data_IF_633147207577
#
_entry.id   IF_633147207577
#
_cell.length_a   1.000
_cell.length_b   1.000
_cell.length_c   1.000
_cell.angle_alpha   90.00
_cell.angle_beta   90.00
_cell.angle_gamma   90.00
#
_symmetry.space_group_name_H-M   'P 1'
#
loop_
_entity.id
_entity.type
_entity.pdbx_description
1 polymer ?
#
# COMPACT_ATOMS: atom_id res chain seq x y z
N UNK A 1 -16.41 15.56 6.55
CA UNK A 1 -15.45 16.00 7.29
C UNK A 1 -14.03 16.12 6.64
N UNK A 2 -13.27 16.97 6.52
CA UNK A 2 -11.94 16.72 6.44
C UNK A 2 -11.34 16.46 7.77
N UNK A 3 -9.59 16.17 7.51
CA UNK A 3 -8.77 15.63 8.56
C UNK A 3 -8.65 16.47 9.30
N UNK A 4 -8.38 18.07 8.98
CA UNK A 4 -7.80 19.24 10.31
C UNK A 4 -8.90 19.15 10.89
N UNK A 5 -10.64 19.18 10.79
CA UNK A 5 -11.29 19.56 11.50
C UNK A 5 -11.23 18.01 12.28
N UNK A 6 -11.12 16.82 11.90
CA UNK A 6 -11.04 15.71 12.61
C UNK A 6 -10.86 15.96 13.92
N UNK A 7 -8.92 16.20 13.16
CA UNK A 7 -7.88 16.35 14.27
C UNK A 7 -7.85 17.29 15.50
N UNK A 8 -8.59 18.71 15.13
CA UNK A 8 -8.76 19.64 15.95
C UNK A 8 -10.15 19.14 16.78
N UNK A 9 -11.14 18.37 16.55
CA UNK A 9 -12.13 17.67 17.42
C UNK A 9 -11.83 16.69 18.72
N UNK A 10 -10.31 15.94 18.28
CA UNK A 10 -9.79 14.57 18.97
C UNK A 10 -8.48 15.63 19.70
N UNK A 11 -8.13 16.38 19.64
CA UNK A 11 -6.93 17.29 20.30
C UNK A 11 -7.33 17.64 21.83
N UNK A 12 -7.93 18.11 22.06
CA UNK A 12 -8.53 18.60 23.30
C UNK A 12 -8.56 17.22 24.29
N UNK A 13 -9.44 16.29 23.84
CA UNK A 13 -9.85 15.11 24.30
C UNK A 13 -8.98 14.11 24.33
N UNK A 14 -8.15 13.51 23.31
CA UNK A 14 -6.99 12.49 22.94
C UNK A 14 -5.49 12.86 23.40
N UNK A 15 -5.48 14.45 23.37
CA UNK A 15 -3.84 14.51 22.78
C UNK A 15 -3.24 14.64 24.38
N UNK A 16 -3.69 14.55 25.11
CA UNK A 16 -2.80 14.36 26.52
C UNK A 16 -1.79 15.56 27.15
N UNK A 17 -1.89 16.51 26.62
CA UNK A 17 -0.48 17.61 26.48
C UNK A 17 0.58 17.62 25.14
N UNK A 18 -0.01 17.10 24.48
CA UNK A 18 0.85 16.85 23.04
C UNK A 18 0.79 17.95 22.25
N UNK A 19 1.49 18.66 21.82
CA UNK A 19 1.61 19.60 20.56
C UNK A 19 0.68 19.31 19.43
N UNK A 20 0.18 20.37 18.66
CA UNK A 20 -0.38 19.88 17.42
C UNK A 20 0.21 18.96 16.69
N UNK A 21 1.53 19.19 16.54
CA UNK A 21 2.60 18.10 15.35
C UNK A 21 2.71 16.74 16.28
N UNK A 22 3.22 16.77 17.40
CA UNK A 22 2.82 14.93 18.20
C UNK A 22 1.71 14.45 18.30
N UNK A 23 0.35 15.18 18.23
CA UNK A 23 -0.84 14.90 18.15
C UNK A 23 -1.12 14.29 17.02
N UNK A 24 -0.95 15.12 16.09
CA UNK A 24 -1.42 14.19 14.88
C UNK A 24 -0.14 13.27 14.19
N UNK A 25 1.18 13.50 14.25
CA UNK A 25 1.86 12.25 14.18
C UNK A 25 1.74 10.82 14.63
N UNK A 26 0.31 11.25 16.17
CA UNK A 26 0.77 10.19 16.74
C UNK A 26 -1.05 9.79 16.40
N UNK A 27 -1.85 10.47 15.77
CA UNK A 27 -2.87 9.96 15.32
C UNK A 27 -2.70 9.36 13.80
N UNK A 28 -1.92 9.58 13.01
CA UNK A 28 -1.44 8.58 12.05
C UNK A 28 -0.99 6.84 12.30
N UNK A 29 -0.07 7.14 13.32
CA UNK A 29 0.60 6.03 13.86
C UNK A 29 -0.87 5.15 14.59
N UNK A 30 -1.69 5.55 15.18
CA UNK A 30 -3.01 5.11 15.81
C UNK A 30 -3.81 4.50 14.52
N UNK A 31 -3.84 4.59 13.74
CA UNK A 31 -4.20 4.01 12.42
C UNK A 31 -3.59 3.30 11.23
N UNK A 32 -2.26 2.97 11.68
CA UNK A 32 -1.49 2.23 10.57
C UNK A 32 -0.77 1.10 11.28
N UNK A 33 -1.34 -0.15 11.01
CA UNK A 33 -0.31 -1.44 11.05
C UNK A 33 0.66 -1.72 10.88
N UNK A 34 1.63 -1.84 11.60
CA UNK A 34 3.42 -2.26 11.24
C UNK A 34 3.25 -3.82 11.44
N UNK A 35 3.42 -4.78 10.29
CA UNK A 35 3.65 -5.54 10.26
C UNK A 35 5.14 -6.23 10.90
N UNK A 36 5.33 -6.85 11.86
CA UNK A 36 6.73 -7.83 12.22
C UNK A 36 6.99 -8.18 11.13
N UNK A 37 7.80 -7.72 10.19
CA UNK A 37 8.97 -7.99 9.16
C UNK A 37 10.43 -6.98 9.32
N UNK A 38 10.91 -7.26 8.66
CA UNK A 38 12.39 -7.10 9.01
C UNK A 38 12.19 -6.14 7.51
N UNK A 39 11.54 -6.45 7.19
CA UNK A 39 11.29 -5.65 5.53
C UNK A 39 10.13 -4.65 5.57
N UNK A 40 9.46 -4.15 6.33
CA UNK A 40 8.64 -3.68 6.44
C UNK A 40 9.37 -2.05 6.82
N UNK A 41 8.96 -1.12 5.89
CA UNK A 41 9.74 0.37 6.01
C UNK A 41 8.27 1.07 6.34
N UNK A 42 8.41 1.75 7.81
CA UNK A 42 7.44 2.84 8.23
C UNK A 42 7.04 3.75 7.10
N UNK A 43 5.90 4.05 6.36
CA UNK A 43 5.76 4.83 5.52
C UNK A 43 5.24 6.42 6.41
N UNK A 44 5.68 6.30 7.55
CA UNK A 44 5.43 7.60 8.70
C UNK A 44 6.86 8.22 8.71
N UNK A 45 7.65 7.38 8.27
CA UNK A 45 9.54 7.47 9.11
C UNK A 45 10.28 8.87 8.39
N UNK A 46 9.88 8.85 6.85
CA UNK A 46 10.39 10.17 6.15
C UNK A 46 9.51 11.27 5.91
N UNK A 47 7.98 11.61 6.38
CA UNK A 47 7.41 12.86 6.67
C UNK A 47 8.25 13.70 7.80
N UNK A 48 8.58 14.80 7.17
CA UNK A 48 9.19 16.04 7.64
C UNK A 48 8.14 16.66 9.14
N UNK A 49 8.31 16.41 10.19
CA UNK A 49 7.87 16.54 11.27
C UNK A 49 6.93 18.16 11.39
N UNK A 50 7.35 18.95 10.88
CA UNK A 50 6.91 19.93 10.96
C UNK A 50 5.81 20.00 9.92
N UNK A 51 5.48 19.04 8.80
CA UNK A 51 4.25 19.49 7.98
C UNK A 51 2.92 19.19 9.02
N UNK A 52 3.19 18.18 9.91
CA UNK A 52 2.16 17.54 10.68
C UNK A 52 1.13 18.60 10.86
N UNK A 53 1.98 20.11 11.71
CA UNK A 53 1.05 21.20 12.19
C UNK A 53 0.31 21.84 10.62
N UNK A 54 0.99 21.55 9.82
CA UNK A 54 0.41 22.15 8.44
C UNK A 54 -0.97 21.41 7.95
N UNK A 55 -1.09 20.07 8.62
CA UNK A 55 -2.25 19.03 8.06
C UNK A 55 -2.88 19.00 9.22
N UNK A 56 -2.87 19.40 10.50
CA UNK A 56 -3.76 20.29 12.12
C UNK A 56 -4.20 21.48 11.42
N UNK A 57 -3.64 22.15 11.17
CA UNK A 57 -4.37 23.83 10.04
C UNK A 57 -4.95 23.72 8.98
N UNK A 58 -5.18 22.51 8.62
CA UNK A 58 -5.83 22.40 7.24
C UNK A 58 -4.69 23.56 6.09
N UNK A 59 -3.95 24.03 6.42
CA UNK A 59 -3.21 24.35 5.39
C UNK A 59 -2.20 24.14 4.57
N UNK A 60 -2.27 22.37 4.99
CA UNK A 60 -1.83 21.74 3.54
C UNK A 60 -2.77 20.42 3.94
N UNK A 61 -3.31 19.60 2.92
CA UNK A 61 -4.31 18.61 2.71
C UNK A 61 -3.30 17.21 2.96
N UNK A 62 -3.72 16.70 3.11
CA UNK A 62 -3.18 14.91 3.91
C UNK A 62 -3.24 13.85 2.37
N UNK A 63 -3.65 14.61 1.07
CA UNK A 63 -3.47 13.39 0.11
C UNK A 63 -2.31 12.60 -0.40
N UNK A 64 -1.26 12.89 0.04
CA UNK A 64 -0.02 12.36 0.08
C UNK A 64 0.99 11.40 0.75
N UNK A 65 0.26 12.35 2.13
CA UNK A 65 0.39 11.01 3.62
C UNK A 65 -0.53 10.17 3.22
N UNK A 66 -1.80 10.17 3.03
CA UNK A 66 -3.10 9.27 2.68
C UNK A 66 -2.83 7.92 2.02
N UNK A 67 -2.24 8.49 0.83
CA UNK A 67 -1.47 7.69 -0.48
C UNK A 67 -0.69 6.77 0.12
N UNK A 68 0.44 7.19 1.14
CA UNK A 68 1.25 6.13 1.78
C UNK A 68 0.55 5.62 2.13
N UNK A 69 -0.23 6.22 3.70
CA UNK A 69 -0.39 5.12 4.84
C UNK A 69 -2.05 3.94 4.23
N UNK A 70 -2.25 4.59 3.47
CA UNK A 70 -3.91 3.58 3.12
C UNK A 70 -3.85 2.32 3.01
N UNK A 71 -3.06 1.47 2.39
CA UNK A 71 -3.03 0.01 2.46
C UNK A 71 -2.72 -0.22 3.67
N UNK A 72 -2.11 0.09 4.62
CA UNK A 72 -1.92 0.12 6.05
C UNK A 72 -2.44 0.46 7.27
N UNK A 73 -3.70 1.15 6.83
CA UNK A 73 -4.91 2.04 7.47
C UNK A 73 -5.84 0.45 8.06
N UNK A 74 -5.98 0.79 9.69
CA UNK A 74 -6.77 -0.29 10.12
C UNK A 74 -7.39 0.09 11.36
N UNK A 75 -9.12 0.01 10.87
CA UNK A 75 -9.78 0.23 11.87
C UNK A 75 -10.13 0.18 12.77
N UNK A 76 -9.28 -1.70 13.57
CA UNK A 76 -9.52 -2.03 14.47
C UNK A 76 -8.24 -1.24 15.54
N UNK A 77 -7.16 -1.58 14.68
CA UNK A 77 -6.38 -0.59 15.51
C UNK A 77 -6.83 0.96 16.04
N UNK A 78 -7.50 1.80 15.24
CA UNK A 78 -7.84 2.92 15.63
C UNK A 78 -9.08 2.66 16.78
N UNK A 79 -9.80 1.75 16.55
CA UNK A 79 -11.04 1.30 17.28
C UNK A 79 -10.36 1.47 19.13
N UNK A 80 -9.55 0.58 18.78
CA UNK A 80 -8.98 0.02 20.38
C UNK A 80 -8.24 1.54 20.52
N UNK A 81 -7.54 1.96 20.06
CA UNK A 81 -7.02 3.09 20.66
C UNK A 81 -8.18 4.51 21.28
N UNK A 82 -8.87 4.36 20.36
CA UNK A 82 -10.28 5.26 21.06
C UNK A 82 -10.91 4.30 22.51
N UNK A 83 -11.21 3.01 22.59
CA UNK A 83 -12.05 2.51 23.20
C UNK A 83 -10.50 2.24 24.56
N UNK A 84 -10.01 2.65 24.58
CA UNK A 84 -9.09 2.45 25.60
C UNK A 84 -9.48 3.87 26.81
N UNK A 85 -10.10 4.79 26.07
CA UNK A 85 -10.39 6.10 27.11
C UNK A 85 -11.50 5.76 27.59
N UNK A 86 -11.18 6.85 29.35
CA UNK A 86 -12.10 6.56 29.87
C UNK A 86 -13.31 6.99 29.75
N UNK A 87 -14.88 6.49 30.46
CA UNK A 87 -15.94 6.95 29.82
C UNK A 87 -16.54 8.32 29.39
N UNK A 88 -16.01 9.51 31.05
CA UNK A 88 -16.53 10.99 30.69
C UNK A 88 -15.20 11.31 28.70
N UNK A 89 -14.35 10.67 28.57
CA UNK A 89 -13.65 11.11 27.65
C UNK A 89 -14.79 10.83 26.00
N UNK A 90 -15.18 9.17 25.94
CA UNK A 90 -15.88 8.89 25.33
C UNK A 90 -17.26 9.25 25.11
N UNK A 91 -17.77 10.15 26.11
CA UNK A 91 -18.81 11.03 26.60
C UNK A 91 -18.88 12.57 25.45
N UNK A 92 -17.66 13.32 25.98
CA UNK A 92 -17.04 13.71 25.28
C UNK A 92 -16.84 14.00 23.51
N UNK A 93 -16.42 12.92 23.55
CA UNK A 93 -15.84 12.37 21.90
C UNK A 93 -17.44 12.35 21.77
N UNK A 94 -18.46 11.49 22.04
CA UNK A 94 -19.50 11.31 20.93
C UNK A 94 -20.51 12.71 20.78
N UNK A 95 -20.60 13.59 22.20
CA UNK A 95 -20.83 14.54 21.97
C UNK A 95 -20.46 15.84 21.18
N UNK A 96 -19.03 15.44 20.74
CA UNK A 96 -18.25 16.75 19.84
C UNK A 96 -18.70 15.85 18.77
N UNK A 97 -18.73 14.84 18.16
CA UNK A 97 -19.21 14.25 16.75
C UNK A 97 -20.54 13.66 16.27
N UNK A 98 -21.41 14.37 17.39
CA UNK A 98 -22.77 14.20 16.97
C UNK A 98 -23.03 14.97 16.27
N UNK A 99 -22.37 16.32 15.60
CA UNK A 99 -23.29 17.18 14.82
C UNK A 99 -23.09 16.69 13.57
N UNK A 100 -21.89 16.04 13.55
CA UNK A 100 -21.58 15.54 12.07
C UNK A 100 -21.53 14.42 11.50
N UNK A 101 -21.63 13.03 12.18
CA UNK A 101 -21.68 12.00 12.29
C UNK A 101 -23.32 11.42 13.09
N UNK A 102 -23.84 10.43 12.75
CA UNK A 102 -24.57 9.69 13.42
C UNK A 102 -23.83 8.52 14.46
N UNK A 103 -23.70 9.33 15.75
CA UNK A 103 -22.74 8.71 16.79
C UNK A 103 -23.79 8.24 17.43
N UNK A 104 -23.20 8.05 18.71
CA UNK A 104 -24.43 7.23 20.30
C UNK A 104 -22.98 6.79 21.20
N UNK A 105 -23.35 6.90 22.66
CA UNK A 105 -22.20 6.58 23.48
C UNK A 105 -21.71 4.62 23.36
N UNK A 106 -22.50 4.00 22.72
CA UNK A 106 -22.34 2.43 22.45
C UNK A 106 -21.25 2.67 21.22
N UNK A 107 -21.16 3.36 20.67
CA UNK A 107 -20.23 3.37 19.22
C UNK A 107 -19.27 4.18 19.05
N UNK A 108 -19.21 4.73 19.68
CA UNK A 108 -18.30 6.26 19.89
C UNK A 108 -16.72 5.12 18.97
N UNK A 109 -16.05 4.46 19.49
CA UNK A 109 -14.73 3.69 18.69
C UNK A 109 -15.20 3.09 17.17
N UNK A 110 -15.93 2.75 17.23
CA UNK A 110 -16.16 2.05 15.72
C UNK A 110 -16.60 3.56 14.85
N UNK A 111 -17.14 4.37 15.16
CA UNK A 111 -17.65 5.53 14.30
C UNK A 111 -16.67 6.33 14.24
N UNK A 112 -15.86 6.64 14.93
CA UNK A 112 -14.28 7.46 14.82
C UNK A 112 -13.39 6.75 13.95
N UNK A 113 -13.29 5.49 14.02
CA UNK A 113 -12.24 4.49 13.78
C UNK A 113 -12.87 4.31 11.68
N UNK A 114 -14.20 4.02 12.08
CA UNK A 114 -14.70 4.23 10.28
C UNK A 114 -14.48 5.37 9.84
N UNK A 115 -14.63 6.98 10.17
CA UNK A 115 -14.64 8.36 10.04
C UNK A 115 -12.98 8.54 9.74
N UNK A 116 -12.40 7.56 10.46
CA UNK A 116 -10.85 8.39 10.37
C UNK A 116 -10.40 7.42 9.31
N UNK A 117 -10.94 6.19 8.72
CA UNK A 117 -10.60 5.36 7.96
C UNK A 117 -10.81 5.78 6.77
N UNK A 118 -12.17 6.64 7.07
CA UNK A 118 -12.97 7.12 5.27
C UNK A 118 -12.14 8.79 4.43
N UNK A 119 -11.55 9.19 5.86
CA UNK A 119 -10.56 10.27 5.56
C UNK A 119 -9.66 9.95 5.03
N UNK A 120 -8.82 9.13 5.33
CA UNK A 120 -7.41 8.59 4.71
C UNK A 120 -7.87 7.87 3.40
N UNK A 121 -8.63 7.03 3.20
CA UNK A 121 -9.04 6.22 2.20
C UNK A 121 -9.70 7.63 1.26
N UNK A 122 -10.38 8.58 0.88
CA UNK A 122 -10.71 9.54 0.23
C UNK A 122 -9.72 10.19 -0.35
N UNK A 123 -8.81 11.11 1.04
CA UNK A 123 -7.40 12.19 0.37
C UNK A 123 -6.63 11.16 -0.25
N UNK A 124 -6.52 9.63 0.52
CA UNK A 124 -5.44 8.93 -0.54
C UNK A 124 -6.28 8.66 -2.40
N UNK A 125 -6.93 8.91 -2.25
CA UNK A 125 -8.07 8.48 -4.32
C UNK A 125 -7.66 10.23 -4.84
N UNK A 126 -7.94 11.52 -4.13
CA UNK A 126 -7.74 12.55 -4.62
C UNK A 126 -5.90 13.04 -5.98
N UNK A 127 -5.55 11.64 -6.00
CA UNK A 127 -4.23 12.24 -6.84
C UNK A 127 -4.87 12.84 -8.11
N UNK A 128 -4.31 14.60 -8.22
CA UNK A 128 -4.01 15.25 -9.34
C UNK A 128 -5.12 16.24 -9.87
N UNK A 129 -5.97 16.31 -8.96
CA UNK A 129 -7.31 17.37 -9.29
C UNK A 129 -6.09 18.87 -8.33
N UNK A 130 -5.90 20.01 -9.82
CA UNK A 130 -5.70 21.39 -10.05
C UNK A 130 -7.59 21.47 -9.87
N UNK A 131 -7.85 22.62 -10.00
CA UNK A 131 -9.24 22.72 -10.10
C UNK A 131 -9.81 22.25 -11.65
N UNK A 132 -11.01 22.23 -11.69
CA UNK A 132 -12.55 22.00 -11.50
C UNK A 132 -13.55 21.03 -11.42
N UNK A 133 -14.71 21.64 -10.98
CA UNK A 133 -16.03 20.37 -10.74
C UNK A 133 -16.65 21.01 -12.35
N UNK A 134 -17.46 20.24 -12.91
CA UNK A 134 -18.84 19.50 -11.88
C UNK A 134 -18.64 18.09 -11.56
N UNK A 135 -19.88 17.57 -10.76
CA UNK A 135 -20.15 16.19 -10.06
C UNK A 135 -20.76 15.93 -11.23
N UNK A 136 -20.54 14.09 -11.03
CA UNK A 136 -21.83 13.62 -10.57
C UNK A 136 -21.37 11.63 -9.62
N UNK A 137 -22.08 11.39 -9.09
CA UNK A 137 -22.50 10.26 -8.49
C UNK A 137 -21.89 9.56 -8.35
N UNK A 138 -21.67 8.81 -6.56
CA UNK A 138 -21.61 7.48 -5.87
C UNK A 138 -22.43 6.72 -6.54
N UNK A 139 -21.77 5.53 -6.79
CA UNK A 139 -22.01 3.75 -6.93
C UNK A 139 -20.85 3.37 -5.38
N UNK A 140 -21.79 2.41 -4.85
CA UNK A 140 -20.97 1.10 -4.24
C UNK A 140 -20.14 0.51 -5.33
N UNK A 141 -18.94 0.57 -5.05
CA UNK A 141 -18.05 -0.48 -5.60
C UNK A 141 -18.12 -1.59 -5.14
N UNK A 142 -19.17 -2.73 -5.29
CA UNK A 142 -19.03 -3.88 -5.44
C UNK A 142 -17.62 -4.44 -5.78
N UNK A 143 -16.81 -5.43 -5.51
CA UNK A 143 -15.53 -6.02 -6.34
C UNK A 143 -15.79 -6.83 -7.30
N UNK A 144 -16.22 -6.45 -8.42
CA UNK A 144 -16.95 -7.16 -9.54
C UNK A 144 -17.02 -6.16 -10.50
N UNK A 145 -15.73 -6.05 -11.44
CA UNK A 145 -15.24 -5.59 -12.34
C UNK A 145 -14.82 -7.20 -13.33
N UNK A 146 -15.99 -7.36 -14.28
CA UNK A 146 -14.98 -8.26 -15.09
C UNK A 146 -13.21 -8.18 -15.06
N UNK A 147 -13.04 -7.27 -15.42
CA UNK A 147 -11.66 -6.99 -16.01
C UNK A 147 -10.68 -7.31 -14.25
N UNK A 148 -11.39 -7.41 -13.16
CA UNK A 148 -10.41 -7.36 -12.13
C UNK A 148 -10.35 -8.81 -11.63
N UNK A 149 -11.73 -9.46 -11.98
CA UNK A 149 -11.67 -11.00 -11.77
C UNK A 149 -10.90 -11.82 -13.09
N UNK A 150 -10.85 -11.35 -14.16
CA UNK A 150 -10.02 -12.03 -15.22
C UNK A 150 -8.42 -11.58 -15.04
N UNK A 151 -7.96 -10.62 -14.29
CA UNK A 151 -6.51 -10.23 -13.70
C UNK A 151 -6.29 -11.38 -12.69
N UNK A 152 -7.33 -11.20 -11.59
CA UNK A 152 -7.00 -12.04 -10.87
C UNK A 152 -7.15 -13.56 -10.79
N UNK A 153 -7.72 -14.14 -12.08
CA UNK A 153 -7.31 -15.47 -12.34
C UNK A 153 -5.98 -15.49 -13.29
N UNK A 154 -5.99 -14.92 -13.67
CA UNK A 154 -4.38 -14.82 -14.91
C UNK A 154 -3.39 -14.93 -13.82
N UNK A 155 -3.83 -14.28 -12.74
CA UNK A 155 -2.43 -14.50 -11.71
C UNK A 155 -2.09 -15.65 -11.55
N UNK A 156 -3.30 -16.40 -10.88
CA UNK A 156 -3.54 -17.62 -10.05
C UNK A 156 -2.91 -18.79 -11.02
N UNK A 157 -2.92 -18.88 -12.48
CA UNK A 157 -2.26 -19.26 -13.78
C UNK A 157 -0.88 -19.11 -13.67
N UNK A 158 -0.85 -17.85 -14.07
CA UNK A 158 0.53 -17.54 -14.17
C UNK A 158 1.73 -17.89 -13.15
N UNK A 159 1.14 -17.84 -11.77
CA UNK A 159 1.98 -18.12 -10.19
C UNK A 159 2.12 -19.82 -10.50
N UNK A 160 0.64 -20.38 -10.54
CA UNK A 160 1.34 -21.69 -10.75
C UNK A 160 2.10 -22.19 -11.87
N UNK A 161 2.06 -21.56 -13.36
CA UNK A 161 2.85 -22.06 -13.98
C UNK A 161 4.43 -21.44 -14.19
N UNK A 162 4.64 -20.60 -13.43
CA UNK A 162 6.15 -20.26 -12.82
C UNK A 162 6.58 -20.81 -11.58
N UNK A 163 5.96 -21.41 -10.96
CA UNK A 163 6.03 -22.34 -10.06
C UNK A 163 6.85 -23.60 -10.63
N UNK A 164 5.42 -24.18 -11.53
CA UNK A 164 6.02 -25.70 -12.40
C UNK A 164 7.23 -25.49 -12.78
N UNK A 165 8.10 -24.48 -13.91
CA UNK A 165 8.76 -24.11 -14.76
C UNK A 165 10.23 -23.56 -13.77
N UNK A 166 10.10 -23.14 -12.35
CA UNK A 166 11.30 -23.47 -11.35
C UNK A 166 12.47 -24.37 -11.95
N UNK A 167 13.42 -24.05 -11.81
CA UNK A 167 14.68 -24.90 -11.92
C UNK A 167 15.02 -25.09 -10.32
N UNK A 168 15.26 -25.59 -9.69
CA UNK A 168 16.20 -26.32 -8.27
C UNK A 168 17.51 -25.73 -8.60
N UNK A 169 17.46 -24.33 -7.64
CA UNK A 169 18.83 -23.73 -7.80
C UNK A 169 19.75 -24.82 -6.50
N UNK A 170 21.17 -24.29 -6.68
CA UNK A 170 22.04 -24.99 -6.03
C UNK A 170 22.09 -24.45 -4.41
N UNK A 171 22.04 -24.31 -3.84
CA UNK A 171 21.58 -24.02 -2.00
C UNK A 171 22.10 -23.04 -1.95
N UNK A 172 23.38 -22.24 -2.49
CA UNK A 172 24.59 -21.66 -2.18
C UNK A 172 24.09 -19.97 -1.95
N UNK A 173 23.00 -19.61 -2.63
CA UNK A 173 22.56 -18.31 -3.24
C UNK A 173 20.93 -18.15 -2.72
N UNK A 174 20.59 -18.59 -1.40
CA UNK A 174 19.57 -17.95 -0.54
C UNK A 174 19.75 -16.56 -0.38
N UNK A 175 18.59 -15.98 -1.15
CA UNK A 175 18.55 -14.09 -0.78
C UNK A 175 18.22 -13.55 0.16
N UNK A 176 18.95 -12.89 0.52
CA UNK A 176 18.28 -12.14 2.17
C UNK A 176 17.25 -10.67 1.51
N UNK A 177 16.34 -11.29 2.32
CA UNK A 177 14.76 -10.46 2.15
C UNK A 177 15.11 -8.92 2.70
N UNK A 178 15.30 -8.14 1.75
CA UNK A 178 15.41 -6.61 2.20
C UNK A 178 14.64 -5.68 1.39
N UNK A 179 13.58 -4.72 1.69
CA UNK A 179 12.36 -4.45 0.92
C UNK A 179 13.14 -2.79 1.25
N UNK A 180 12.95 -1.96 0.00
CA UNK A 180 13.82 -0.60 -0.18
C UNK A 180 12.53 0.51 -1.32
N UNK A 181 12.04 1.22 -1.33
CA UNK A 181 10.94 2.35 -2.15
C UNK A 181 11.74 2.05 -3.38
N UNK A 182 10.14 1.81 -4.63
CA UNK A 182 10.39 2.20 -5.80
C UNK A 182 10.98 3.06 -6.48
N UNK A 183 10.47 3.98 -5.91
CA UNK A 183 11.08 5.47 -6.53
C UNK A 183 12.67 5.41 -5.86
N UNK A 184 13.40 4.83 -5.31
CA UNK A 184 14.99 4.57 -5.54
C UNK A 184 15.53 3.59 -6.76
N UNK A 185 14.72 2.86 -7.52
CA UNK A 185 14.79 2.08 -8.43
C UNK A 185 14.33 2.26 -9.93
N UNK A 186 13.22 2.87 -10.22
CA UNK A 186 13.18 3.51 -11.32
C UNK A 186 12.98 5.33 -11.04
N UNK A 187 14.40 5.70 -11.91
CA UNK A 187 14.60 7.12 -11.46
C UNK A 187 14.65 7.94 -12.84
N UNK A 188 14.30 7.04 -13.97
CA UNK A 188 14.24 7.39 -15.72
C UNK A 188 12.75 7.79 -16.31
N UNK A 189 11.78 7.35 -15.72
CA UNK A 189 10.49 7.66 -16.03
C UNK A 189 9.42 7.51 -14.99
N UNK A 190 8.85 8.50 -14.45
CA UNK A 190 8.07 8.57 -13.67
C UNK A 190 6.74 8.27 -14.10
N UNK A 191 6.49 7.77 -15.56
CA UNK A 191 5.31 6.69 -15.35
C UNK A 191 5.54 5.75 -15.17
N UNK A 192 6.07 4.84 -15.18
CA UNK A 192 6.74 3.85 -15.04
C UNK A 192 6.35 3.27 -13.44
N UNK A 193 7.36 4.15 -12.74
CA UNK A 193 7.36 4.76 -11.21
C UNK A 193 6.24 4.48 -10.41
N UNK A 194 4.94 5.34 -11.73
CA UNK A 194 3.13 4.97 -10.89
C UNK A 194 2.96 3.79 -11.23
N UNK A 195 2.96 3.31 -12.28
CA UNK A 195 2.80 1.94 -12.79
C UNK A 195 2.69 1.16 -12.05
N UNK A 196 4.18 0.94 -11.77
CA UNK A 196 4.85 -0.19 -10.74
C UNK A 196 4.34 -0.33 -9.70
N UNK A 197 4.55 1.33 -9.00
CA UNK A 197 3.80 1.51 -7.67
C UNK A 197 2.45 0.97 -7.55
N UNK A 198 1.45 1.33 -8.78
CA UNK A 198 -0.05 0.81 -8.53
C UNK A 198 -0.16 -0.32 -8.42
N UNK A 199 -0.05 -1.20 -9.42
CA UNK A 199 -0.04 -2.58 -9.67
C UNK A 199 0.44 -3.47 -8.38
N UNK A 200 1.78 -3.06 -8.15
CA UNK A 200 2.43 -3.80 -6.64
C UNK A 200 1.74 -3.86 -5.71
N UNK A 201 1.54 -2.10 -5.31
CA UNK A 201 0.44 -1.91 -4.27
C UNK A 201 -1.27 -2.50 -4.35
N UNK A 202 -1.79 -2.60 -5.56
CA UNK A 202 -2.83 -3.20 -5.41
C UNK A 202 -3.32 -4.42 -5.69
N UNK A 203 -2.05 -5.35 -6.49
CA UNK A 203 -2.51 -6.67 -5.99
C UNK A 203 -1.96 -7.17 -4.96
N UNK A 204 -0.66 -6.74 -4.24
CA UNK A 204 0.77 -7.40 -3.49
C UNK A 204 -0.27 -8.46 -2.38
N UNK A 205 -1.46 -8.02 -1.76
CA UNK A 205 -2.38 -9.01 -0.77
C UNK A 205 -2.90 -10.75 -1.75
N UNK A 206 -3.32 -10.08 -2.42
CA UNK A 206 -3.10 -11.00 -3.74
C UNK A 206 -3.06 -12.28 -4.19
N UNK A 207 -1.49 -11.63 -4.79
CA UNK A 207 -0.48 -12.31 -5.01
C UNK A 207 0.44 -12.97 -3.92
N UNK A 208 0.84 -12.28 -2.77
CA UNK A 208 0.69 -13.84 -1.60
C UNK A 208 -0.08 -14.37 -1.17
N UNK A 209 -1.12 -13.94 -1.05
CA UNK A 209 -2.00 -15.20 -1.16
C UNK A 209 -2.11 -16.40 -1.99
N UNK A 210 -1.91 -16.04 -3.06
CA UNK A 210 -2.02 -17.18 -4.08
C UNK A 210 -0.44 -17.79 -3.93
N UNK A 211 0.70 -16.96 -4.42
CA UNK A 211 1.99 -17.70 -3.59
C UNK A 211 1.95 -18.53 -2.59
N UNK A 212 1.05 -18.49 -1.20
CA UNK A 212 0.70 -19.43 -0.30
C UNK A 212 -0.48 -20.04 -0.50
N UNK A 213 -0.83 -20.11 -1.42
CA UNK A 213 -1.81 -21.41 -1.76
C UNK A 213 -0.79 -22.33 -2.22
N UNK A 214 -0.30 -22.32 -3.37
CA UNK A 214 0.65 -22.70 -4.38
C UNK A 214 1.39 -23.62 -3.44
N UNK A 215 2.15 -23.24 -2.78
CA UNK A 215 3.19 -23.37 -1.54
C UNK A 215 2.81 -25.12 -0.79
N UNK A 216 1.39 -24.62 -0.68
CA UNK A 216 0.14 -25.58 0.65
C UNK A 216 0.51 -26.68 -0.33
N UNK A 217 0.47 -27.20 -2.19
CA UNK A 217 0.24 -27.92 -2.97
C UNK A 217 1.50 -28.89 -3.27
N UNK A 218 2.65 -28.15 -3.46
CA UNK A 218 3.75 -28.28 -4.44
C UNK A 218 4.88 -28.04 -3.28
N UNK A 219 5.84 -28.46 -3.61
CA UNK A 219 7.68 -28.26 -2.82
C UNK A 219 8.45 -27.15 -3.43
N UNK A 220 7.61 -26.40 -4.11
CA UNK A 220 8.79 -25.44 -4.88
C UNK A 220 8.31 -24.21 -3.97
N UNK A 221 8.95 -23.35 -3.35
CA UNK A 221 8.82 -22.42 -2.96
C UNK A 221 9.15 -20.45 -3.62
N UNK A 222 7.91 -19.48 -3.12
CA UNK A 222 8.19 -18.22 -3.87
C UNK A 222 10.09 -18.34 -3.86
N UNK A 223 10.41 -18.32 -3.19
CA UNK A 223 12.16 -17.99 -3.23
C UNK A 223 12.60 -18.62 -4.77
N UNK A 224 11.65 -19.55 -5.30
CA UNK A 224 12.89 -20.14 -6.79
C UNK A 224 12.56 -19.26 -7.69
N UNK A 225 11.21 -18.70 -7.32
CA UNK A 225 10.62 -17.87 -8.69
C UNK A 225 11.53 -16.89 -7.94
N UNK A 226 11.16 -16.20 -7.57
CA UNK A 226 12.37 -14.75 -7.05
C UNK A 226 13.76 -14.66 -7.61
N UNK A 227 14.03 -15.87 -7.36
CA UNK A 227 15.42 -16.51 -7.77
C UNK A 227 15.27 -15.84 -9.67
N UNK A 228 14.84 -16.94 -10.30
CA UNK A 228 14.66 -16.81 -11.64
C UNK A 228 14.28 -15.59 -12.18
N UNK A 229 13.51 -15.11 -11.11
CA UNK A 229 12.78 -13.29 -12.08
C UNK A 229 14.20 -12.48 -11.80
N UNK A 230 15.17 -12.72 -10.64
CA UNK A 230 16.45 -11.96 -10.67
C UNK A 230 17.78 -12.11 -11.77
N UNK A 231 17.64 -13.79 -11.90
CA UNK A 231 18.60 -14.00 -13.02
C UNK A 231 18.20 -13.18 -14.03
N UNK A 232 16.70 -13.38 -14.95
CA UNK A 232 16.92 -12.90 -15.59
C UNK A 232 16.93 -11.02 -15.79
N UNK A 233 16.55 -10.48 -14.96
CA UNK A 233 16.82 -8.50 -14.89
C UNK A 233 18.14 -8.62 -14.39
N UNK A 234 19.44 -9.27 -14.43
CA UNK A 234 20.90 -9.10 -13.95
C UNK A 234 20.76 -8.95 -15.19
N UNK A 235 20.75 -10.52 -16.11
CA UNK A 235 20.87 -10.49 -17.72
C UNK A 235 20.33 -8.84 -18.79
N UNK A 236 19.12 -8.87 -18.14
CA UNK A 236 18.81 -7.63 -19.29
C UNK A 236 19.64 -6.38 -18.50
N UNK A 237 20.00 -5.98 -17.35
CA UNK A 237 20.63 -4.61 -17.22
C UNK A 237 22.16 -5.12 -17.43
N UNK A 238 22.61 -5.97 -17.72
CA UNK A 238 24.09 -6.52 -18.33
C UNK A 238 23.91 -6.20 -19.47
N UNK A 239 22.63 -5.49 -20.57
CA UNK A 239 22.97 -5.42 -21.93
C UNK A 239 23.10 -4.13 -21.98
N UNK A 240 22.74 -2.93 -20.75
CA UNK A 240 22.81 -1.78 -20.79
C UNK A 240 21.54 -1.42 -21.12
N UNK A 241 20.88 -1.94 -21.05
CA UNK A 241 19.30 -1.49 -21.36
C UNK A 241 18.77 -0.41 -20.40
N UNK A 242 17.24 0.69 -20.62
CA UNK A 242 17.30 1.43 -19.64
C UNK A 242 16.25 0.96 -18.66
N UNK A 243 15.68 1.34 -17.78
CA UNK A 243 14.71 0.92 -16.91
C UNK A 243 13.68 0.62 -17.48
N UNK A 244 12.75 1.40 -18.87
CA UNK A 244 11.37 0.98 -18.89
C UNK A 244 11.78 -0.31 -19.76
N UNK A 245 12.88 -0.32 -20.82
CA UNK A 245 13.15 -1.47 -21.68
C UNK A 245 13.43 -2.61 -20.94
N UNK A 246 14.19 -3.01 -19.90
CA UNK A 246 14.27 -3.98 -18.83
C UNK A 246 12.82 -4.30 -18.21
N UNK A 247 12.26 -3.18 -18.04
CA UNK A 247 10.60 -3.43 -17.75
C UNK A 247 9.90 -4.28 -18.39
N UNK A 248 9.74 -3.99 -20.02
CA UNK A 248 9.02 -4.58 -20.96
C UNK A 248 9.58 -5.65 -21.00
N UNK A 249 11.10 -5.98 -21.09
CA UNK A 249 11.50 -6.81 -21.30
C UNK A 249 10.82 -8.45 -20.27
N UNK A 250 10.90 -7.87 -19.44
CA UNK A 250 10.59 -8.75 -17.71
C UNK A 250 9.07 -9.12 -18.26
N UNK A 251 8.57 -8.01 -18.35
CA UNK A 251 6.92 -8.46 -18.30
C UNK A 251 6.37 -9.58 -19.91
N UNK A 252 7.87 -9.25 -21.39
CA UNK A 252 7.41 -10.25 -22.21
C UNK A 252 7.97 -11.73 -21.80
N UNK A 253 9.17 -11.40 -20.83
CA UNK A 253 9.52 -12.83 -20.30
C UNK A 253 8.66 -13.30 -19.83
N UNK A 254 8.08 -13.04 -18.58
CA UNK A 254 6.73 -13.87 -17.56
C UNK A 254 5.58 -14.37 -18.86
N UNK A 255 5.21 -13.18 -20.37
CA UNK A 255 4.32 -13.83 -20.65
C UNK A 255 4.84 -15.01 -21.59
N UNK A 256 5.68 -15.21 -21.94
CA UNK A 256 6.44 -16.17 -22.42
C UNK A 256 6.70 -17.87 -22.21
N UNK A 257 7.32 -17.50 -20.41
CA UNK A 257 7.50 -18.59 -19.34
C UNK A 257 5.85 -18.99 -19.01
N UNK A 258 5.12 -18.44 -19.37
CA UNK A 258 4.09 -18.77 -18.58
C UNK A 258 3.12 -19.03 -20.00
N UNK A 259 3.18 -18.84 -20.72
CA UNK A 259 2.39 -18.55 -22.18
C UNK A 259 0.79 -17.60 -21.85
N UNK A 260 1.03 -16.36 -21.02
CA UNK A 260 0.01 -15.98 -20.64
C UNK A 260 -0.15 -15.14 -21.85
N UNK A 261 -1.13 -14.58 -22.25
CA UNK A 261 -1.66 -13.62 -23.08
C UNK A 261 -2.32 -12.19 -22.34
N UNK A 262 -2.39 -12.43 -21.11
CA UNK A 262 -2.97 -10.93 -20.41
C UNK A 262 -1.72 -10.31 -19.59
N UNK A 263 -1.12 -9.22 -20.58
CA UNK A 263 -0.24 -8.71 -20.74
C UNK A 263 -0.27 -7.62 -19.41
N UNK A 264 -1.48 -7.41 -18.72
CA UNK A 264 -1.93 -6.61 -17.42
C UNK A 264 -1.54 -7.38 -16.38
N UNK A 265 -1.53 -8.59 -16.24
CA UNK A 265 -1.21 -9.58 -14.91
C UNK A 265 0.08 -9.91 -14.92
N UNK A 266 0.90 -9.88 -16.55
CA UNK A 266 2.14 -10.32 -16.34
C UNK A 266 2.90 -9.02 -15.35
N UNK A 267 2.58 -7.44 -15.93
CA UNK A 267 2.87 -6.72 -15.73
C UNK A 267 2.74 -6.09 -14.05
N UNK A 268 1.33 -6.83 -13.57
CA UNK A 268 1.23 -7.26 -12.06
C UNK A 268 2.56 -7.74 -11.31
N UNK A 269 2.60 -8.88 -11.80
CA UNK A 269 3.64 -9.60 -11.39
C UNK A 269 5.49 -9.49 -11.21
N UNK A 270 5.93 -8.69 -12.55
CA UNK A 270 6.76 -7.96 -12.20
C UNK A 270 6.81 -7.11 -11.64
N UNK A 271 5.58 -5.81 -11.78
CA UNK A 271 5.68 -4.92 -10.51
C UNK A 271 5.83 -5.02 -9.36
N UNK A 272 5.29 -6.58 -8.82
CA UNK A 272 5.04 -7.22 -7.14
C UNK A 272 6.58 -7.40 -6.97
N UNK A 273 7.63 -8.14 -8.16
CA UNK A 273 8.97 -7.95 -8.02
C UNK A 273 9.70 -7.46 -7.96
N UNK A 274 9.57 -6.07 -8.55
CA UNK A 274 10.36 -4.66 -8.31
C UNK A 274 10.05 -4.38 -7.20
N UNK A 275 8.85 -4.23 -6.32
CA UNK A 275 8.61 -3.42 -5.30
C UNK A 275 9.11 -4.46 -3.87
N UNK A 276 9.95 -5.75 -4.43
CA UNK A 276 10.51 -6.49 -3.58
C UNK A 276 12.14 -6.46 -3.73
N UNK A 277 12.68 -6.04 -2.90
CA UNK A 277 13.82 -5.53 -3.22
C UNK A 277 15.21 -6.69 -3.37
N UNK A 278 15.08 -7.98 -3.22
CA UNK A 278 15.83 -8.34 -4.08
C UNK A 278 16.21 -8.73 -4.98
N UNK A 279 15.13 -9.05 -6.40
CA UNK A 279 15.22 -9.12 -7.63
C UNK A 279 15.85 -7.48 -8.40
N UNK A 280 15.32 -6.50 -7.78
CA UNK A 280 15.65 -5.53 -8.90
C UNK A 280 16.68 -4.62 -7.80
N UNK A 281 18.48 -3.87 -8.40
CA UNK A 281 19.05 -3.50 -7.32
C UNK A 281 18.59 -1.60 -7.71
N UNK A 282 18.59 -1.18 -5.80
CA UNK A 282 18.95 -0.10 -5.89
C UNK A 282 19.91 1.27 -6.61
N UNK A 283 19.11 2.14 -7.06
CA UNK A 283 20.01 3.18 -7.29
C UNK A 283 20.45 4.07 -6.59
N UNK A 284 21.98 3.87 -6.26
CA UNK A 284 23.05 5.00 -5.06
C UNK A 284 22.60 5.92 -5.42
N UNK A 285 22.18 6.66 -4.79
CA UNK A 285 22.19 8.38 -4.84
C UNK A 285 23.71 8.86 -4.58
#
# INVERSE_FOLDING_TARGET
MDFSLFAQLLKPLLGKGLNQDEFVQSLFYAIVVFPNSESFVDPLENVKYSMYRLYFSGSRRINEIAYKICNYADREIFRDYVLKQNDEVQTQLCNAFKPYIRISKRNVPEKLADLFYEIIFNASKEKGKRKRIPKMKSNKFADTSEDVLQIKESLGEIIKELVKTGTNPKESERLKMHAVCVSNKITDSSILCESVTHYAVVYFKTIRKLFRNVSKSNSIDFDDVATAVKFEYKKLKNKGLSQDEIYNAMVQWICTKTNSTNITACSVIVSFFVQDCEVFDVVAK
#
